data_IF_173606333504
#
_entry.id   IF_173606333504
#
_cell.length_a   1.000
_cell.length_b   1.000
_cell.length_c   1.000
_cell.angle_alpha   90.00
_cell.angle_beta   90.00
_cell.angle_gamma   90.00
#
_symmetry.space_group_name_H-M   'P 1'
#
loop_
_entity.id
_entity.type
_entity.pdbx_description
1 polymer ?
#
# COMPACT_ATOMS: atom_id res chain seq x y z
N UNK A 1 16.53 10.32 -39.10
CA UNK A 1 17.68 9.00 -39.17
C UNK A 1 18.73 9.22 -37.96
N UNK A 2 18.03 9.02 -36.82
CA UNK A 2 19.08 8.59 -35.77
C UNK A 2 17.86 7.64 -34.74
N UNK A 3 18.26 6.26 -35.29
CA UNK A 3 17.78 5.27 -34.07
C UNK A 3 18.14 4.75 -32.96
N UNK A 4 17.64 5.04 -32.01
CA UNK A 4 17.99 4.70 -30.39
C UNK A 4 17.00 3.16 -30.41
N UNK A 5 17.66 2.39 -30.43
CA UNK A 5 17.40 0.90 -30.23
C UNK A 5 17.18 0.42 -28.61
N UNK A 6 15.65 0.27 -27.93
CA UNK A 6 15.59 -0.07 -26.68
C UNK A 6 16.19 -1.79 -26.96
N UNK A 7 16.84 -2.25 -25.89
CA UNK A 7 17.37 -3.28 -25.14
C UNK A 7 16.16 -4.02 -24.50
N UNK A 8 15.27 -4.82 -24.58
CA UNK A 8 14.76 -5.44 -23.44
C UNK A 8 15.44 -6.48 -22.63
N UNK A 9 15.65 -6.55 -21.62
CA UNK A 9 16.26 -7.50 -21.10
C UNK A 9 15.12 -8.00 -20.14
N UNK A 10 15.38 -8.97 -20.71
CA UNK A 10 14.28 -10.74 -19.66
C UNK A 10 14.95 -11.40 -18.32
N UNK A 11 13.97 -10.50 -17.48
CA UNK A 11 14.51 -11.35 -15.77
C UNK A 11 13.63 -12.86 -15.99
N UNK A 12 14.65 -14.16 -15.84
CA UNK A 12 13.93 -15.16 -15.82
C UNK A 12 13.57 -15.42 -14.35
N UNK A 13 12.27 -15.76 -14.01
CA UNK A 13 11.85 -15.89 -12.83
C UNK A 13 11.77 -17.57 -12.37
N UNK A 14 12.98 -18.16 -12.25
CA UNK A 14 13.01 -19.11 -11.32
C UNK A 14 12.24 -19.62 -10.44
N UNK A 15 11.51 -20.46 -10.55
CA UNK A 15 10.92 -20.79 -9.73
C UNK A 15 11.59 -21.49 -8.82
N UNK A 16 11.13 -22.03 -7.37
CA UNK A 16 11.47 -22.51 -6.55
C UNK A 16 10.03 -23.10 -5.95
N UNK A 17 9.95 -24.85 -6.61
CA UNK A 17 9.26 -25.71 -5.74
C UNK A 17 9.71 -26.36 -4.49
N UNK A 18 8.55 -26.31 -4.00
CA UNK A 18 8.57 -26.87 -2.34
C UNK A 18 8.60 -28.49 -2.56
N UNK A 19 9.47 -29.08 -2.41
CA UNK A 19 9.07 -31.02 -2.65
C UNK A 19 9.11 -31.04 -0.70
N UNK A 20 7.92 -31.54 -0.14
CA UNK A 20 7.54 -32.17 1.09
C UNK A 20 8.35 -33.49 1.07
N UNK A 21 9.34 -33.98 2.24
CA UNK A 21 9.57 -35.35 2.64
C UNK A 21 8.87 -35.26 3.74
N UNK A 22 8.32 -36.33 4.38
CA UNK A 22 8.16 -36.49 5.13
C UNK A 22 8.58 -38.07 5.77
N UNK A 23 8.52 -38.86 6.87
CA UNK A 23 9.14 -40.03 7.54
C UNK A 23 10.62 -40.08 7.50
N UNK A 24 11.03 -40.97 8.52
CA UNK A 24 10.44 -41.10 9.87
C UNK A 24 11.61 -41.95 11.09
N UNK A 25 11.08 -42.05 12.28
CA UNK A 25 11.37 -43.43 13.40
C UNK A 25 12.53 -42.60 14.10
N UNK A 26 11.78 -41.99 15.50
CA UNK A 26 11.73 -42.95 17.10
C UNK A 26 13.57 -42.98 17.72
N UNK A 27 13.22 -42.73 19.10
CA UNK A 27 13.13 -43.49 20.10
C UNK A 27 13.34 -42.63 21.41
N UNK A 28 11.99 -42.51 22.54
CA UNK A 28 12.54 -43.19 23.98
C UNK A 28 13.50 -42.75 24.37
N UNK A 29 12.83 -41.43 25.68
CA UNK A 29 12.89 -42.00 27.20
C UNK A 29 12.09 -41.02 27.88
N UNK A 30 12.04 -41.33 29.23
CA UNK A 30 11.42 -40.39 30.49
C UNK A 30 12.30 -40.09 31.67
N UNK A 31 12.60 -38.77 32.23
CA UNK A 31 12.19 -38.71 33.59
C UNK A 31 12.30 -38.02 34.22
N UNK A 32 11.08 -37.03 35.04
CA UNK A 32 11.52 -36.67 36.44
C UNK A 32 12.72 -35.34 36.80
N UNK A 33 11.88 -34.47 37.53
CA UNK A 33 12.25 -32.84 37.94
C UNK A 33 13.39 -32.14 37.87
N UNK A 34 13.34 -30.61 38.01
CA UNK A 34 12.69 -30.75 39.44
C UNK A 34 13.04 -28.85 38.71
N UNK A 35 11.42 -28.00 39.95
CA UNK A 35 11.67 -26.79 40.10
C UNK A 35 12.79 -26.17 40.22
N UNK A 36 13.56 -24.73 39.86
CA UNK A 36 14.34 -24.17 40.80
C UNK A 36 14.19 -22.84 39.93
N UNK A 37 13.52 -21.94 40.92
CA UNK A 37 13.99 -20.18 40.44
C UNK A 37 15.32 -19.77 40.94
N UNK A 38 15.78 -19.40 40.22
CA UNK A 38 16.77 -18.03 40.95
C UNK A 38 17.06 -17.46 39.57
N UNK A 39 17.08 -16.31 39.66
CA UNK A 39 17.53 -15.16 38.80
C UNK A 39 18.77 -14.95 38.87
N UNK A 40 19.32 -15.25 37.54
CA UNK A 40 20.86 -15.01 36.91
C UNK A 40 20.27 -14.05 35.95
N UNK A 41 20.86 -12.67 35.83
CA UNK A 41 20.97 -11.50 34.62
C UNK A 41 22.39 -11.83 34.09
N UNK A 42 22.35 -11.95 33.02
CA UNK A 42 23.39 -11.99 32.38
C UNK A 42 23.21 -11.96 31.06
N UNK A 43 23.19 -11.36 30.11
CA UNK A 43 22.96 -10.30 28.84
C UNK A 43 23.77 -11.13 28.11
N UNK A 44 22.80 -11.53 27.47
CA UNK A 44 22.51 -11.92 25.69
C UNK A 44 21.94 -12.53 24.64
N UNK A 45 21.53 -10.86 23.92
CA UNK A 45 20.59 -10.39 22.78
C UNK A 45 21.33 -10.77 21.68
N UNK A 46 21.19 -12.26 21.86
CA UNK A 46 21.09 -13.29 20.27
C UNK A 46 19.30 -13.30 19.76
N UNK A 47 18.82 -11.97 19.62
CA UNK A 47 17.90 -11.25 18.55
C UNK A 47 17.86 -12.18 17.66
N UNK A 48 17.30 -13.31 17.87
CA UNK A 48 17.23 -14.26 16.49
C UNK A 48 15.77 -13.84 15.57
N UNK A 49 16.27 -13.44 14.31
CA UNK A 49 15.31 -13.46 13.01
C UNK A 49 14.52 -13.84 13.28
N UNK A 50 13.24 -14.65 13.89
CA UNK A 50 12.00 -15.12 14.20
C UNK A 50 11.20 -13.61 14.33
N UNK A 51 11.07 -12.32 14.94
CA UNK A 51 10.38 -11.58 15.16
C UNK A 51 10.21 -10.49 13.86
N UNK A 52 10.78 -11.13 12.89
CA UNK A 52 10.58 -10.02 12.06
C UNK A 52 9.89 -10.66 11.27
N UNK A 53 9.79 -11.68 11.38
CA UNK A 53 8.56 -12.80 10.50
C UNK A 53 6.91 -12.18 11.28
N UNK A 54 6.82 -11.81 12.26
CA UNK A 54 5.34 -11.52 12.62
C UNK A 54 5.19 -10.28 12.22
N UNK A 55 5.90 -9.00 12.22
CA UNK A 55 5.49 -8.03 11.47
C UNK A 55 5.01 -8.07 9.82
N UNK A 56 5.33 -9.16 8.95
CA UNK A 56 4.82 -9.23 7.58
C UNK A 56 3.00 -8.64 7.83
N UNK A 57 2.01 -9.13 8.90
CA UNK A 57 0.98 -9.67 8.90
C UNK A 57 0.41 -8.28 9.59
N UNK A 58 0.85 -7.25 9.74
CA UNK A 58 0.63 -5.62 10.34
C UNK A 58 0.33 -4.88 8.87
N UNK A 59 1.63 -5.31 7.90
CA UNK A 59 1.66 -3.81 6.98
C UNK A 59 0.30 -3.05 6.65
N UNK A 60 -0.56 -3.84 6.45
CA UNK A 60 -1.56 -2.86 5.74
C UNK A 60 -2.66 -1.84 7.26
N UNK A 61 -2.23 -1.42 8.07
CA UNK A 61 -2.70 -1.25 8.83
C UNK A 61 -1.75 -0.39 9.78
N UNK A 62 -1.94 1.12 10.40
CA UNK A 62 -1.90 1.59 11.49
C UNK A 62 -2.87 2.90 12.47
N UNK A 63 -2.15 2.27 13.65
CA UNK A 63 -2.58 3.37 14.51
C UNK A 63 -1.88 4.63 15.50
N UNK A 64 -2.21 5.41 14.80
CA UNK A 64 -1.13 6.86 15.47
C UNK A 64 -1.68 6.34 17.16
N UNK A 65 -0.19 7.26 17.95
CA UNK A 65 -0.54 7.93 19.32
C UNK A 65 -1.72 8.25 19.69
N UNK A 66 -2.32 9.73 18.85
CA UNK A 66 -3.65 10.02 18.85
C UNK A 66 -5.03 9.30 18.40
N UNK A 67 -4.53 8.15 17.90
CA UNK A 67 -6.04 6.91 17.95
C UNK A 67 -6.40 6.88 16.12
N UNK A 68 -5.67 7.83 15.43
CA UNK A 68 -6.24 7.72 14.30
C UNK A 68 -5.51 6.59 13.40
N UNK A 69 -6.40 5.87 12.78
CA UNK A 69 -6.16 4.88 12.10
C UNK A 69 -6.61 4.58 10.83
N UNK A 70 -5.69 4.36 10.21
CA UNK A 70 -4.98 4.71 8.87
C UNK A 70 -5.18 2.81 8.34
N UNK A 71 -5.81 2.29 7.20
CA UNK A 71 -6.12 1.07 6.69
C UNK A 71 -6.03 1.14 5.32
N UNK A 72 -4.73 0.01 4.44
CA UNK A 72 -5.18 -0.49 3.19
C UNK A 72 -6.22 -1.41 3.57
N UNK A 73 -6.93 -1.71 3.01
CA UNK A 73 -7.42 -3.13 2.93
C UNK A 73 -8.02 -3.72 1.21
N UNK A 74 -9.00 -4.48 1.18
CA UNK A 74 -9.64 -5.05 -0.15
C UNK A 74 -11.21 -5.52 -0.07
N UNK A 75 -12.00 -4.77 -0.85
CA UNK A 75 -12.78 -4.89 -1.15
C UNK A 75 -13.05 -6.72 -1.40
N UNK A 76 -13.68 -7.59 -0.53
CA UNK A 76 -14.02 -8.58 -0.30
C UNK A 76 -15.05 -9.51 -1.65
N UNK A 77 -15.57 -8.65 -2.84
CA UNK A 77 -16.10 -9.23 -3.71
C UNK A 77 -15.29 -9.75 -4.85
N UNK A 78 -15.05 -7.99 -5.27
CA UNK A 78 -14.45 -7.74 -6.58
C UNK A 78 -12.74 -8.06 -6.62
N UNK A 79 -12.25 -7.74 -4.82
CA UNK A 79 -10.50 -7.42 -4.55
C UNK A 79 -10.44 -6.53 -5.09
N UNK A 80 -11.10 -5.49 -4.81
CA UNK A 80 -10.71 -4.01 -5.57
C UNK A 80 -10.09 -3.77 -4.21
N UNK A 81 -8.72 -2.73 -4.50
CA UNK A 81 -8.17 -1.99 -3.44
C UNK A 81 -9.18 -0.68 -2.52
N UNK A 82 -9.14 -0.89 -1.20
CA UNK A 82 -9.90 0.02 -0.32
C UNK A 82 -8.79 0.72 0.46
N UNK A 83 -8.66 1.83 0.95
CA UNK A 83 -7.79 3.33 1.07
C UNK A 83 -9.14 4.04 2.31
N UNK A 84 -8.67 3.67 3.67
CA UNK A 84 -9.46 4.30 4.81
C UNK A 84 -9.69 5.71 4.85
N UNK A 85 -10.60 6.23 4.86
CA UNK A 85 -11.38 7.57 4.65
C UNK A 85 -11.20 8.03 3.09
N UNK A 86 -11.08 7.63 2.37
CA UNK A 86 -11.04 8.16 0.31
C UNK A 86 -12.41 7.03 -0.27
N UNK A 87 -13.53 7.70 -0.04
CA UNK A 87 -14.35 6.84 -0.60
C UNK A 87 -14.35 6.54 -1.92
N UNK A 88 -14.47 8.28 -2.06
CA UNK A 88 -14.33 8.27 -4.09
C UNK A 88 -13.31 7.17 -5.14
N UNK A 89 -12.21 7.03 -4.19
CA UNK A 89 -10.79 5.95 -4.40
C UNK A 89 -11.42 4.60 -4.49
N UNK A 90 -12.59 4.53 -3.68
CA UNK A 90 -12.77 3.43 -3.22
C UNK A 90 -13.65 2.48 -4.19
N UNK A 91 -14.45 3.67 -4.38
CA UNK A 91 -15.66 3.58 -5.48
C UNK A 91 -15.21 3.06 -6.95
N UNK A 92 -13.83 3.61 -7.19
CA UNK A 92 -13.41 4.06 -8.62
C UNK A 92 -12.70 3.16 -8.29
N UNK A 93 -11.79 2.14 -7.39
CA UNK A 93 -11.30 0.78 -7.73
C UNK A 93 -11.98 -0.62 -7.81
N UNK A 94 -13.24 -0.51 -7.84
CA UNK A 94 -13.81 -1.41 -7.16
C UNK A 94 -14.68 -1.37 -8.88
N UNK A 95 -14.75 -0.50 -9.58
CA UNK A 95 -15.69 0.11 -11.03
C UNK A 95 -14.36 -0.69 -11.60
N UNK A 96 -12.93 0.14 -11.60
CA UNK A 96 -12.07 -0.72 -12.59
C UNK A 96 -11.94 -1.99 -12.21
N UNK A 97 -11.46 -2.39 -11.16
CA UNK A 97 -11.70 -3.86 -10.66
C UNK A 97 -12.65 -5.01 -11.95
N UNK A 98 -13.80 -4.20 -11.88
CA UNK A 98 -15.09 -5.32 -12.35
C UNK A 98 -14.77 -4.82 -13.88
N UNK A 99 -13.59 -4.31 -14.50
CA UNK A 99 -13.08 -4.31 -15.84
C UNK A 99 -11.99 -4.69 -16.37
N UNK A 100 -11.31 -5.11 -15.36
CA UNK A 100 -10.28 -5.88 -15.51
C UNK A 100 -9.76 -7.38 -16.33
N UNK A 101 -9.59 -6.75 -17.25
CA UNK A 101 -9.51 -8.43 -18.34
C UNK A 101 -10.57 -8.04 -19.47
N UNK A 102 -11.89 -7.04 -19.51
CA UNK A 102 -12.83 -6.79 -20.38
C UNK A 102 -12.08 -6.29 -21.79
N UNK A 103 -12.84 -6.60 -22.70
CA UNK A 103 -12.22 -6.48 -24.29
C UNK A 103 -12.71 -4.70 -24.23
N UNK A 104 -12.47 -4.18 -25.50
CA UNK A 104 -12.66 -2.63 -26.02
C UNK A 104 -14.12 -2.95 -25.91
N UNK A 105 -14.86 -3.47 -26.51
CA UNK A 105 -16.50 -3.13 -26.94
C UNK A 105 -16.69 -2.83 -25.02
N UNK A 106 -17.06 -3.68 -23.97
CA UNK A 106 -17.46 -3.43 -22.76
C UNK A 106 -16.96 -2.33 -22.22
N UNK A 107 -15.57 -2.21 -22.39
CA UNK A 107 -14.58 -0.74 -21.77
C UNK A 107 -15.45 0.52 -22.17
N UNK A 108 -15.41 0.49 -23.35
CA UNK A 108 -15.78 1.41 -23.93
C UNK A 108 -17.16 1.92 -23.54
N UNK A 109 -18.31 0.86 -23.59
CA UNK A 109 -19.65 0.93 -23.15
C UNK A 109 -19.86 1.17 -21.52
N UNK A 110 -18.71 0.80 -20.65
CA UNK A 110 -19.11 0.80 -19.14
C UNK A 110 -18.17 1.80 -18.63
N UNK A 111 -17.40 2.38 -19.16
CA UNK A 111 -16.23 3.35 -18.88
C UNK A 111 -17.08 4.92 -18.25
N UNK A 112 -17.56 5.31 -19.35
CA UNK A 112 -18.67 6.84 -19.41
C UNK A 112 -19.38 6.24 -18.39
N UNK A 113 -19.81 5.76 -17.55
CA UNK A 113 -20.87 5.42 -17.03
C UNK A 113 -19.62 5.37 -15.15
N UNK A 114 -18.78 5.52 -15.33
CA UNK A 114 -17.78 6.04 -14.13
C UNK A 114 -17.91 7.60 -13.56
N UNK A 115 -17.95 8.63 -14.81
CA UNK A 115 -17.88 9.88 -14.29
C UNK A 115 -18.06 10.64 -13.69
N UNK A 116 -18.80 10.22 -12.41
CA UNK A 116 -19.06 10.93 -11.30
C UNK A 116 -18.00 10.39 -10.01
N UNK A 117 -17.55 9.52 -10.43
CA UNK A 117 -16.61 8.53 -9.42
C UNK A 117 -15.27 9.59 -9.61
N UNK A 118 -15.33 9.80 -11.31
CA UNK A 118 -13.84 10.33 -11.39
C UNK A 118 -13.77 11.63 -10.35
N UNK A 119 -14.43 12.46 -11.06
CA UNK A 119 -15.07 13.92 -10.33
C UNK A 119 -14.74 13.89 -9.11
N UNK A 120 -15.13 13.18 -8.28
CA UNK A 120 -15.23 12.78 -6.91
C UNK A 120 -13.96 12.49 -6.04
N UNK A 121 -12.50 12.06 -7.21
CA UNK A 121 -11.85 11.79 -6.51
C UNK A 121 -10.88 13.22 -5.46
N UNK A 122 -11.00 14.15 -5.73
CA UNK A 122 -10.77 15.40 -5.23
C UNK A 122 -11.75 15.46 -3.83
N UNK A 123 -12.82 15.04 -4.08
CA UNK A 123 -13.43 15.80 -2.69
C UNK A 123 -13.73 15.27 -1.30
N UNK A 124 -13.02 13.37 -1.03
CA UNK A 124 -12.84 13.25 0.08
C UNK A 124 -11.43 12.56 0.52
N UNK A 125 -10.26 12.82 -0.77
CA UNK A 125 -9.60 12.55 -0.55
C UNK A 125 -8.49 13.37 1.18
N UNK A 126 -7.93 11.89 1.91
CA UNK A 126 -7.82 12.11 3.31
C UNK A 126 -6.72 12.99 3.36
N UNK A 127 -6.56 14.08 4.38
CA UNK A 127 -5.44 14.96 4.59
C UNK A 127 -3.92 14.30 4.75
N UNK A 128 -4.22 12.94 4.69
CA UNK A 128 -2.58 12.59 4.64
C UNK A 128 -2.56 11.87 3.71
N UNK A 129 -3.15 11.63 2.62
CA UNK A 129 -3.02 11.46 1.10
C UNK A 129 -2.55 12.76 0.32
N UNK A 130 -2.77 13.74 1.01
CA UNK A 130 -2.64 15.49 0.16
C UNK A 130 -1.15 15.39 -0.48
N UNK A 131 -0.86 14.76 -1.21
CA UNK A 131 0.23 15.05 -1.52
C UNK A 131 0.31 15.94 -3.46
N UNK A 132 1.31 16.00 -3.62
CA UNK A 132 1.38 16.92 -5.18
C UNK A 132 1.22 15.57 -6.43
N UNK A 133 2.25 14.48 -5.73
CA UNK A 133 1.67 13.72 -6.72
C UNK A 133 0.56 12.98 -7.11
N UNK A 134 0.15 12.32 -5.80
CA UNK A 134 -1.88 12.19 -5.80
C UNK A 134 -2.29 13.15 -6.50
N UNK A 135 -1.93 14.51 -6.33
CA UNK A 135 -2.74 15.09 -7.06
C UNK A 135 -3.09 15.50 -8.56
N UNK A 136 -1.51 15.44 -9.02
CA UNK A 136 -1.09 15.33 -10.16
C UNK A 136 -1.46 14.19 -10.91
N UNK A 137 -1.86 12.82 -10.42
CA UNK A 137 -1.79 11.66 -11.06
C UNK A 137 -3.96 11.74 -11.02
N UNK A 138 -4.65 12.39 -9.99
CA UNK A 138 -5.83 12.54 -9.98
C UNK A 138 -6.18 13.27 -11.20
N UNK A 139 -5.55 14.59 -11.12
CA UNK A 139 -5.79 15.46 -12.55
C UNK A 139 -5.27 14.84 -14.14
N UNK A 140 -4.10 13.67 -13.98
CA UNK A 140 -4.27 13.24 -15.22
C UNK A 140 -5.47 12.01 -15.50
N UNK A 141 -5.44 11.79 -15.04
CA UNK A 141 -6.58 10.38 -14.45
C UNK A 141 -8.02 11.05 -15.30
N UNK A 142 -8.36 12.32 -14.59
CA UNK A 142 -9.29 13.21 -15.30
C UNK A 142 -9.38 13.50 -16.59
N UNK A 143 -8.09 13.69 -17.14
CA UNK A 143 -7.20 14.70 -17.96
C UNK A 143 -7.92 13.38 -19.29
N UNK A 144 -6.88 11.97 -19.21
CA UNK A 144 -6.84 10.64 -20.19
C UNK A 144 -8.72 10.45 -20.22
N UNK A 145 -9.53 10.35 -19.17
CA UNK A 145 -10.63 9.93 -18.74
C UNK A 145 -11.34 11.05 -19.66
N UNK A 146 -11.69 12.37 -19.75
CA UNK A 146 -12.08 13.31 -20.67
C UNK A 146 -12.06 13.16 -21.83
N UNK A 147 -10.67 12.98 -22.34
CA UNK A 147 -10.47 12.78 -23.65
C UNK A 147 -10.99 11.28 -24.09
N UNK A 148 -10.89 10.66 -23.34
CA UNK A 148 -11.98 8.88 -23.66
C UNK A 148 -13.04 9.35 -23.96
N UNK A 149 -13.52 10.26 -23.39
CA UNK A 149 -15.60 10.74 -23.27
C UNK A 149 -15.45 11.19 -24.48
N UNK A 150 -15.06 12.39 -24.79
CA UNK A 150 -14.72 13.05 -25.87
C UNK A 150 -14.86 12.42 -27.13
N UNK A 151 -14.06 11.96 -27.41
CA UNK A 151 -13.56 11.17 -28.86
C UNK A 151 -14.31 9.65 -28.57
N UNK A 152 -14.82 9.37 -26.97
CA UNK A 152 -15.42 7.35 -27.45
C UNK A 152 -16.11 7.23 -29.05
N UNK A 153 -16.40 8.04 -29.56
CA UNK A 153 -17.15 7.84 -31.34
C UNK A 153 -16.46 8.01 -32.64
N UNK A 154 -15.22 8.17 -32.35
CA UNK A 154 -13.90 8.35 -33.40
C UNK A 154 -13.44 6.80 -33.76
N UNK A 155 -12.55 7.19 -34.17
CA UNK A 155 -11.99 5.92 -35.34
C UNK A 155 -11.41 4.58 -33.55
N UNK A 156 -12.02 3.06 -33.92
CA UNK A 156 -11.57 2.54 -33.17
C UNK A 156 -10.46 2.78 -32.34
N UNK A 157 -9.43 2.52 -33.56
CA UNK A 157 -8.11 2.46 -32.70
C UNK A 157 -7.56 3.53 -31.91
N UNK A 158 -8.02 4.91 -32.21
CA UNK A 158 -8.09 6.23 -31.37
C UNK A 158 -8.58 6.12 -30.04
N UNK A 159 -9.99 5.72 -30.26
CA UNK A 159 -11.04 5.04 -28.85
C UNK A 159 -9.98 4.16 -28.13
N UNK A 160 -9.41 2.87 -28.52
CA UNK A 160 -8.79 2.05 -28.04
C UNK A 160 -7.25 2.62 -27.40
N UNK A 161 -6.50 3.52 -27.88
CA UNK A 161 -5.42 4.33 -26.96
C UNK A 161 -5.98 5.12 -26.30
N UNK A 162 -7.14 5.86 -26.22
CA UNK A 162 -7.57 6.66 -24.87
C UNK A 162 -8.27 5.62 -23.98
N UNK A 163 -8.48 4.47 -24.21
CA UNK A 163 -8.89 3.14 -22.65
C UNK A 163 -7.62 2.96 -22.44
N UNK A 164 -6.21 2.64 -23.24
CA UNK A 164 -5.55 2.34 -22.13
C UNK A 164 -4.69 3.57 -21.80
N UNK A 165 -4.87 4.78 -22.04
CA UNK A 165 -4.55 5.89 -21.22
C UNK A 165 -4.87 6.39 -20.19
N UNK A 166 -6.68 5.82 -19.98
CA UNK A 166 -7.33 5.66 -19.07
C UNK A 166 -6.82 4.66 -18.02
N UNK A 167 -6.66 3.45 -18.06
CA UNK A 167 -6.05 2.49 -17.41
C UNK A 167 -4.42 2.65 -17.27
N UNK A 168 -3.53 3.75 -17.78
CA UNK A 168 -2.17 3.67 -17.54
C UNK A 168 -2.18 4.69 -16.34
N UNK A 169 -2.77 5.91 -16.58
CA UNK A 169 -3.23 7.12 -15.44
C UNK A 169 -4.09 6.45 -13.90
N UNK A 170 -5.08 5.55 -14.40
CA UNK A 170 -5.15 4.65 -12.93
C UNK A 170 -3.95 3.93 -12.60
N UNK A 171 -3.58 3.30 -13.23
CA UNK A 171 -2.67 2.34 -12.28
C UNK A 171 -1.31 3.24 -11.86
N UNK A 172 -1.09 4.67 -12.55
CA UNK A 172 0.00 5.26 -11.77
C UNK A 172 -0.73 6.32 -10.53
N UNK A 173 -2.01 5.87 -10.56
CA UNK A 173 -2.96 6.70 -9.45
C UNK A 173 -2.66 5.56 -8.27
N UNK A 174 -2.55 4.46 -8.43
CA UNK A 174 -2.71 3.19 -7.84
C UNK A 174 -1.14 3.24 -7.34
N UNK A 175 -0.18 3.36 -7.74
CA UNK A 175 1.76 3.39 -7.73
C UNK A 175 1.64 4.47 -6.37
N UNK A 176 0.97 5.68 -6.41
CA UNK A 176 1.46 6.86 -5.55
C UNK A 176 0.38 6.70 -4.50
N UNK A 177 -0.66 6.07 -4.19
CA UNK A 177 -1.55 5.58 -3.37
C UNK A 177 -0.86 4.45 -2.35
N UNK A 178 -0.05 3.80 -2.72
CA UNK A 178 0.49 2.53 -2.38
C UNK A 178 1.83 3.01 -1.89
N UNK A 179 2.72 4.04 -2.38
CA UNK A 179 4.07 4.68 -1.76
C UNK A 179 3.68 5.47 -0.93
N UNK A 180 2.24 6.22 -0.82
CA UNK A 180 2.24 7.33 0.34
C UNK A 180 2.04 6.34 1.46
N UNK A 181 1.29 5.55 0.92
CA UNK A 181 0.63 4.87 2.04
C UNK A 181 1.52 4.03 3.34
N UNK A 182 2.53 4.06 2.57
CA UNK A 182 3.52 2.50 2.75
C UNK A 182 4.71 3.74 3.71
N UNK A 183 4.94 4.90 3.18
CA UNK A 183 5.63 6.02 4.05
C UNK A 183 4.72 6.03 5.02
N UNK A 184 3.49 7.24 5.35
CA UNK A 184 2.70 6.98 5.73
C UNK A 184 2.88 6.16 7.28
N UNK A 185 2.43 4.74 7.31
CA UNK A 185 2.95 3.39 8.20
C UNK A 185 4.05 3.86 8.67
N UNK A 186 5.42 3.46 7.55
CA UNK A 186 6.92 3.80 8.14
C UNK A 186 7.23 4.75 9.18
N UNK A 187 6.50 5.81 9.08
CA UNK A 187 6.60 6.90 9.97
C UNK A 187 6.33 6.58 11.06
N UNK A 188 4.93 6.88 11.45
CA UNK A 188 3.97 6.41 12.41
C UNK A 188 4.35 5.02 13.06
N UNK A 189 5.11 4.22 12.50
CA UNK A 189 5.60 3.15 13.06
C UNK A 189 7.09 3.43 13.79
N UNK A 190 7.81 4.51 13.25
CA UNK A 190 9.33 4.72 13.98
C UNK A 190 8.98 5.60 15.40
N UNK A 191 8.20 6.73 14.82
CA UNK A 191 7.35 7.56 15.69
C UNK A 191 6.69 6.84 17.27
N UNK A 192 5.99 5.56 17.02
CA UNK A 192 6.03 4.92 18.25
C UNK A 192 6.72 3.91 18.50
N UNK A 193 8.28 3.17 17.75
CA UNK A 193 8.78 2.22 18.42
C UNK A 193 9.71 3.57 19.28
N UNK A 194 10.11 4.78 18.89
CA UNK A 194 11.26 5.66 19.59
C UNK A 194 10.19 6.02 20.74
N UNK A 195 9.17 6.37 20.73
CA UNK A 195 8.38 7.16 22.29
C UNK A 195 8.15 5.49 23.16
N UNK A 196 7.97 4.13 22.26
CA UNK A 196 8.27 3.16 23.83
C UNK A 196 9.44 2.85 24.17
N UNK A 197 10.61 3.48 23.26
CA UNK A 197 12.10 3.30 23.86
C UNK A 197 12.17 3.74 24.94
N UNK A 198 11.95 5.43 24.60
CA UNK A 198 12.16 6.33 25.64
C UNK A 198 11.23 6.10 27.22
N UNK A 199 9.97 5.61 26.95
CA UNK A 199 9.32 5.57 27.67
C UNK A 199 9.57 4.21 28.58
N UNK A 200 10.12 3.50 28.11
CA UNK A 200 10.94 2.58 29.55
C UNK A 200 11.54 2.70 29.89
N UNK A 201 12.23 3.44 29.99
CA UNK A 201 13.86 4.34 30.38
C UNK A 201 12.92 5.15 31.13
N UNK A 202 11.80 5.68 31.54
CA UNK A 202 11.24 6.59 32.22
C UNK A 202 11.23 8.12 32.04
N UNK A 203 11.68 8.04 30.56
CA UNK A 203 11.73 9.53 30.01
C UNK A 203 10.96 9.91 29.10
N UNK A 204 9.88 10.10 30.09
CA UNK A 204 8.09 10.61 29.46
C UNK A 204 8.14 12.06 28.31
N UNK A 205 9.15 13.00 28.86
CA UNK A 205 9.04 13.67 28.68
C UNK A 205 9.77 13.72 26.58
N UNK A 206 11.22 12.99 26.93
CA UNK A 206 12.08 13.21 25.25
C UNK A 206 11.08 11.78 24.62
N UNK A 207 10.75 10.64 25.28
CA UNK A 207 9.30 9.69 24.31
C UNK A 207 8.25 11.21 23.89
N UNK A 208 8.28 11.68 23.84
CA UNK A 208 6.92 12.78 23.14
C UNK A 208 7.71 13.44 22.62
N UNK A 209 8.92 14.09 22.89
CA UNK A 209 9.69 14.84 22.43
C UNK A 209 10.07 14.28 20.34
N UNK A 210 10.68 12.80 20.93
CA UNK A 210 10.89 12.21 19.54
C UNK A 210 9.72 11.84 18.89
N UNK A 211 8.40 11.26 19.62
CA UNK A 211 7.37 10.86 18.82
C UNK A 211 7.08 11.79 17.91
N UNK A 212 6.66 13.42 18.32
CA UNK A 212 6.77 14.50 17.97
C UNK A 212 7.77 15.02 16.09
N UNK A 213 9.00 14.75 16.80
CA UNK A 213 9.69 14.85 15.83
C UNK A 213 9.57 13.59 14.20
N UNK A 214 9.45 12.71 15.03
CA UNK A 214 9.21 11.99 13.56
C UNK A 214 7.72 12.15 12.95
N UNK A 215 6.43 12.02 13.69
CA UNK A 215 5.54 12.73 13.24
C UNK A 215 5.36 13.60 12.23
N UNK A 216 6.29 14.61 12.69
CA UNK A 216 6.62 16.42 11.63
C UNK A 216 6.88 15.61 10.10
N UNK A 217 7.49 14.62 9.89
CA UNK A 217 7.71 13.92 8.95
C UNK A 217 6.42 13.80 7.66
N UNK A 218 5.51 13.32 8.26
CA UNK A 218 4.03 13.36 7.93
C UNK A 218 3.82 14.47 7.24
N UNK A 219 3.82 15.77 7.61
CA UNK A 219 3.63 17.04 6.98
C UNK A 219 4.69 17.18 5.63
N UNK A 220 5.37 16.69 5.69
CA UNK A 220 6.53 16.93 4.33
C UNK A 220 6.01 15.78 3.12
N UNK A 221 5.13 14.83 3.60
CA UNK A 221 4.19 13.75 2.44
C UNK A 221 3.38 14.62 2.37
N UNK A 222 2.15 15.13 3.24
CA UNK A 222 1.09 15.86 3.20
C UNK A 222 1.35 16.85 2.42
N UNK A 223 2.19 17.41 1.49
CA UNK A 223 2.53 19.07 1.09
C UNK A 223 1.36 19.46 0.62
N UNK A 224 0.68 18.95 -0.40
CA UNK A 224 -0.45 19.88 -0.71
C UNK A 224 -1.98 20.25 -0.32
N UNK A 225 -1.70 19.85 1.61
CA UNK A 225 -2.37 20.40 2.55
C UNK A 225 -2.56 21.45 2.84
N UNK A 226 -3.33 22.33 2.32
CA UNK A 226 -3.74 23.82 2.31
C UNK A 226 -4.72 24.45 3.63
#
# INVERSE_FOLDING_TARGET
>A
MKNLKITVAAIAISGLAFTSCMDDKKSKDADNMEMNTELNTETNTNITLSEKGEMMASNNKVVSKDGITVERSMNNDVKAMQISGWNSFNDLSIEMKKLEGADFAKMKTTLPNISSTIAALNTNRPDWMMTEEIREDVEDLQKEYNEFVEERNGKEKEVNENIEEVNEAYADLVEEINETFDMYVKINRNAIEEYNEEAKDGEMEDAKEEYNEEIKKLNKIADDKQ
#
